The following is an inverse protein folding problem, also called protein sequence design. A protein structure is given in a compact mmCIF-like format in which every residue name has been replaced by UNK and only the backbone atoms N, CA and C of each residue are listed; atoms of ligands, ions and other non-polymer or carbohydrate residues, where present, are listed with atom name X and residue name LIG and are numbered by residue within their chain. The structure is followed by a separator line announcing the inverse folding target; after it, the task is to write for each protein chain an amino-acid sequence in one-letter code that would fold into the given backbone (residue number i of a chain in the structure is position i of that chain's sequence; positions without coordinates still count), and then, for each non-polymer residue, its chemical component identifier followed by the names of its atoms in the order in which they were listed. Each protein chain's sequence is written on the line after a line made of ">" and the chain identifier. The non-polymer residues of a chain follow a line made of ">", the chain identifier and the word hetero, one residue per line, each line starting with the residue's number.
data_IF_385673593497
#
_entry.id   IF_385673593497
#
_cell.length_a   1.000
_cell.length_b   1.000
_cell.length_c   1.000
_cell.angle_alpha   90.00
_cell.angle_beta   90.00
_cell.angle_gamma   90.00
#
_symmetry.space_group_name_H-M   'P 1'
#
loop_
_entity.id
_entity.type
_entity.pdbx_description
1 polymer ?
#
# COMPACT_ATOMS: atom_id res chain seq x y z
N UNK A 1 0.90 -58.18 57.90
CA UNK A 1 2.16 -57.40 57.60
C UNK A 1 1.73 -56.84 56.53
N UNK A 2 2.39 -55.55 56.74
CA UNK A 2 2.22 -54.49 55.68
C UNK A 2 2.79 -54.14 54.51
N UNK A 3 2.79 -54.11 53.28
CA UNK A 3 3.60 -53.09 52.21
C UNK A 3 2.72 -52.58 51.27
N UNK A 4 1.90 -51.67 51.32
CA UNK A 4 1.05 -50.31 50.10
C UNK A 4 2.10 -49.43 49.76
N UNK A 5 2.27 -49.42 48.29
CA UNK A 5 3.77 -48.87 47.75
C UNK A 5 2.86 -47.85 46.43
N UNK A 6 3.01 -47.07 47.22
CA UNK A 6 2.24 -45.64 46.85
C UNK A 6 2.91 -45.25 44.98
N UNK A 7 1.95 -44.42 43.95
CA UNK A 7 2.75 -43.84 42.91
C UNK A 7 3.27 -42.70 42.99
N UNK A 8 4.14 -42.75 42.76
CA UNK A 8 5.24 -41.65 42.64
C UNK A 8 4.65 -40.76 41.49
N UNK A 9 4.58 -39.29 41.96
CA UNK A 9 3.76 -37.71 40.96
C UNK A 9 5.24 -37.45 40.09
N UNK A 10 5.30 -37.62 39.20
CA UNK A 10 6.28 -36.39 37.95
C UNK A 10 5.44 -35.10 38.00
N UNK A 11 6.91 -34.27 38.52
CA UNK A 11 6.36 -33.13 38.55
C UNK A 11 7.87 -32.15 37.68
N UNK A 12 7.30 -31.70 36.75
CA UNK A 12 8.18 -30.80 35.86
C UNK A 12 8.67 -29.48 36.78
N UNK A 13 9.87 -29.37 36.84
CA UNK A 13 10.47 -28.59 37.36
C UNK A 13 11.02 -27.39 36.33
N UNK A 14 9.77 -26.30 37.07
CA UNK A 14 10.23 -25.03 36.25
C UNK A 14 11.52 -24.27 36.36
N UNK A 15 12.29 -24.36 35.26
CA UNK A 15 13.48 -23.46 35.77
C UNK A 15 12.94 -22.39 35.27
N UNK A 16 13.33 -21.17 35.89
CA UNK A 16 13.39 -19.76 35.92
C UNK A 16 14.14 -19.49 34.05
N UNK A 17 13.70 -18.81 33.47
CA UNK A 17 14.38 -17.89 32.60
C UNK A 17 14.63 -16.39 33.20
N UNK A 18 15.36 -16.18 33.26
CA UNK A 18 15.23 -14.76 33.36
C UNK A 18 15.68 -13.84 32.47
N UNK A 19 14.64 -12.65 32.07
CA UNK A 19 14.89 -11.72 30.66
C UNK A 19 16.10 -11.04 30.85
N UNK A 20 16.89 -11.17 30.18
CA UNK A 20 18.07 -10.16 30.00
C UNK A 20 17.98 -8.70 29.44
N UNK A 21 17.52 -7.75 30.47
CA UNK A 21 17.19 -6.58 30.04
C UNK A 21 18.23 -5.88 28.67
N UNK A 22 19.08 -6.02 27.79
CA UNK A 22 19.45 -5.28 27.22
C UNK A 22 19.02 -3.70 27.08
N UNK A 23 19.24 -2.96 27.32
CA UNK A 23 18.67 -1.07 27.44
C UNK A 23 19.47 -0.77 26.27
N UNK A 24 19.07 -0.78 25.04
CA UNK A 24 19.68 -0.39 23.84
C UNK A 24 19.22 1.35 23.74
N UNK A 25 20.01 2.11 24.29
CA UNK A 25 20.29 3.26 24.26
C UNK A 25 20.56 4.30 22.73
N UNK A 26 19.19 4.72 22.54
CA UNK A 26 19.21 5.47 21.16
C UNK A 26 19.97 6.22 21.13
N UNK A 27 20.68 6.59 20.42
CA UNK A 27 21.96 7.47 19.89
C UNK A 27 20.91 8.35 18.99
N UNK A 28 20.71 9.51 19.59
CA UNK A 28 20.28 10.89 18.64
C UNK A 28 21.61 11.09 17.17
N UNK A 29 21.16 10.47 15.93
CA UNK A 29 21.54 10.71 15.10
C UNK A 29 20.94 12.36 14.31
N UNK A 30 20.77 13.06 14.83
CA UNK A 30 20.85 14.51 14.15
C UNK A 30 21.52 14.65 12.91
N UNK A 31 20.99 14.10 11.73
CA UNK A 31 21.56 14.49 10.66
C UNK A 31 20.97 15.56 9.91
N UNK A 32 21.89 16.43 9.63
CA UNK A 32 21.53 18.07 8.99
C UNK A 32 21.49 17.37 7.65
N UNK A 33 20.45 17.44 7.06
CA UNK A 33 19.93 17.45 6.04
C UNK A 33 20.13 18.88 4.86
N UNK A 34 21.48 18.67 4.51
CA UNK A 34 21.59 20.04 3.50
C UNK A 34 20.97 20.06 2.73
N UNK A 35 20.01 20.88 2.18
CA UNK A 35 19.48 20.87 0.77
C UNK A 35 20.04 21.80 0.38
N UNK A 36 20.75 21.37 -1.05
CA UNK A 36 21.41 22.18 -2.22
C UNK A 36 20.27 22.55 -2.95
N UNK A 37 20.11 23.99 -2.87
CA UNK A 37 19.14 24.16 -3.97
C UNK A 37 20.41 24.87 -5.28
N UNK A 38 19.96 24.10 -5.94
CA UNK A 38 20.89 24.41 -7.56
C UNK A 38 19.78 25.04 -8.19
N UNK A 39 19.68 26.58 -8.24
CA UNK A 39 18.94 27.72 -9.18
C UNK A 39 19.54 27.37 -10.57
N UNK A 40 19.18 26.89 -11.13
CA UNK A 40 19.15 27.06 -13.09
C UNK A 40 18.52 28.18 -13.23
N UNK A 41 18.36 29.30 -13.76
CA UNK A 41 18.42 30.47 -14.19
C UNK A 41 18.73 30.44 -15.73
N UNK A 42 17.67 30.41 -16.69
CA UNK A 42 17.69 31.13 -17.89
C UNK A 42 18.42 30.60 -19.17
N UNK A 43 17.31 30.40 -20.14
CA UNK A 43 17.95 30.52 -21.44
C UNK A 43 16.73 30.62 -22.45
N UNK A 44 16.35 32.10 -22.67
CA UNK A 44 14.85 32.44 -23.14
C UNK A 44 15.51 32.37 -24.92
N UNK A 45 14.71 31.92 -25.78
CA UNK A 45 15.36 32.03 -27.15
C UNK A 45 13.76 32.27 -27.48
N UNK A 46 13.50 33.60 -28.26
CA UNK A 46 12.00 34.17 -29.08
C UNK A 46 13.24 34.19 -30.25
N UNK A 47 12.33 33.66 -31.72
CA UNK A 47 11.58 34.46 -33.18
C UNK A 47 11.05 33.40 -34.09
N UNK A 48 9.93 34.01 -34.25
CA UNK A 48 8.97 34.24 -34.97
C UNK A 48 9.32 33.19 -36.65
N UNK A 49 7.91 32.21 -37.05
CA UNK A 49 7.66 32.56 -38.31
C UNK A 49 6.34 32.70 -38.29
N UNK A 50 5.35 33.47 -39.08
CA UNK A 50 4.25 33.41 -39.96
C UNK A 50 3.82 32.74 -40.63
N UNK A 51 2.57 32.05 -40.76
CA UNK A 51 1.83 31.66 -41.90
C UNK A 51 0.31 31.33 -41.77
N UNK A 52 -0.53 32.14 -42.23
CA UNK A 52 -1.74 32.61 -42.96
C UNK A 52 -2.74 30.90 -42.61
N UNK A 53 -3.70 31.95 -42.25
CA UNK A 53 -5.21 30.99 -42.15
C UNK A 53 -6.05 30.51 -43.66
N UNK A 54 -6.18 29.55 -43.17
CA UNK A 54 -8.13 29.00 -44.00
C UNK A 54 -8.91 28.21 -43.27
N UNK A 55 -10.29 28.83 -43.53
CA UNK A 55 -11.17 28.48 -42.66
C UNK A 55 -11.98 27.06 -43.51
N UNK A 56 -12.25 26.34 -42.38
CA UNK A 56 -13.58 25.00 -43.28
C UNK A 56 -13.71 23.87 -42.17
N UNK A 57 -14.89 23.59 -42.00
CA UNK A 57 -15.14 22.65 -40.98
C UNK A 57 -15.68 21.47 -40.59
N UNK A 58 -15.20 21.40 -38.94
CA UNK A 58 -15.67 20.90 -37.85
C UNK A 58 -16.01 19.33 -38.67
N UNK A 59 -15.84 18.21 -38.41
CA UNK A 59 -16.96 17.36 -37.49
C UNK A 59 -16.07 16.72 -36.14
N UNK A 60 -17.10 16.70 -35.42
CA UNK A 60 -17.35 17.33 -33.70
C UNK A 60 -17.10 16.19 -33.02
N UNK A 61 -16.45 15.94 -32.16
CA UNK A 61 -16.50 15.14 -30.89
C UNK A 61 -15.86 13.49 -30.27
N UNK A 62 -14.76 13.34 -30.92
CA UNK A 62 -13.48 12.44 -29.99
C UNK A 62 -13.05 12.88 -29.18
N UNK A 63 -12.92 13.76 -28.41
CA UNK A 63 -11.99 14.04 -27.04
C UNK A 63 -12.06 14.72 -26.17
N UNK A 64 -12.09 14.93 -24.69
CA UNK A 64 -12.17 16.32 -23.86
C UNK A 64 -13.90 15.69 -23.17
N UNK A 65 -13.45 14.31 -22.42
CA UNK A 65 -14.11 14.49 -21.01
C UNK A 65 -13.11 14.66 -20.47
N UNK A 66 -12.78 16.42 -20.17
CA UNK A 66 -11.88 16.80 -19.48
C UNK A 66 -12.22 16.19 -17.19
N UNK A 67 -11.10 15.88 -17.47
CA UNK A 67 -11.25 15.00 -15.94
C UNK A 67 -12.25 15.80 -14.59
N UNK A 68 -12.49 15.15 -14.31
CA UNK A 68 -13.77 15.83 -13.49
C UNK A 68 -12.26 15.76 -12.41
N UNK A 69 -12.06 17.07 -11.70
CA UNK A 69 -10.72 17.27 -11.13
C UNK A 69 -11.23 17.30 -9.27
N UNK A 70 -12.61 16.74 -9.34
CA UNK A 70 -13.39 16.30 -7.82
C UNK A 70 -13.07 15.02 -7.74
N UNK A 71 -12.75 14.19 -8.65
CA UNK A 71 -12.70 12.41 -8.45
C UNK A 71 -11.84 12.16 -7.37
N UNK A 72 -12.49 11.58 -6.13
CA UNK A 72 -11.91 11.22 -4.78
C UNK A 72 -10.82 10.19 -5.27
N UNK A 73 -9.76 9.98 -5.03
CA UNK A 73 -8.48 9.18 -5.84
C UNK A 73 -8.64 8.48 -4.08
N UNK A 74 -8.49 6.72 -4.44
CA UNK A 74 -8.18 6.11 -3.13
C UNK A 74 -6.96 4.94 -3.46
N UNK A 75 -6.55 4.76 -2.28
CA UNK A 75 -6.33 3.23 -2.34
C UNK A 75 -6.74 2.08 -1.68
N UNK A 76 -6.95 1.07 -2.28
CA UNK A 76 -7.34 -0.12 -1.49
C UNK A 76 -6.40 -0.47 -1.10
N UNK A 77 -6.49 -1.34 0.42
CA UNK A 77 -5.31 -2.02 0.97
C UNK A 77 -6.68 -3.59 0.91
N UNK A 78 -6.10 -4.79 1.15
CA UNK A 78 -6.71 -6.08 1.45
C UNK A 78 -5.82 -6.85 1.79
N UNK A 79 -6.53 -7.05 3.33
CA UNK A 79 -5.77 -8.11 4.03
C UNK A 79 -6.51 -9.31 4.04
N UNK A 80 -5.85 -10.21 4.76
CA UNK A 80 -5.96 -11.85 4.75
C UNK A 80 -6.56 -11.84 6.22
N UNK A 81 -8.09 -12.55 6.24
CA UNK A 81 -8.66 -12.06 7.90
C UNK A 81 -8.29 -13.48 8.43
N UNK A 82 -7.71 -14.95 7.85
CA UNK A 82 -7.01 -15.87 8.12
C UNK A 82 -5.70 -15.70 8.99
N UNK A 83 -4.86 -14.49 8.43
CA UNK A 83 -3.35 -13.86 9.16
C UNK A 83 -4.53 -13.48 10.06
N UNK A 84 -5.23 -12.36 10.31
CA UNK A 84 -5.85 -11.34 11.66
C UNK A 84 -6.24 -12.54 12.65
N UNK A 85 -6.97 -13.18 12.26
CA UNK A 85 -7.07 -14.26 13.15
C UNK A 85 -5.70 -14.91 14.21
N UNK A 86 -4.75 -15.22 13.34
CA UNK A 86 -3.64 -16.12 14.12
C UNK A 86 -2.42 -15.23 14.41
N UNK A 87 -2.06 -13.75 13.88
CA UNK A 87 -1.08 -13.07 13.71
C UNK A 87 -1.25 -11.98 14.65
N UNK A 88 0.29 -11.53 15.43
CA UNK A 88 0.12 -10.04 16.36
C UNK A 88 -0.33 -9.22 15.24
N UNK A 89 -1.80 -8.47 15.96
CA UNK A 89 -2.01 -6.68 15.11
C UNK A 89 -0.81 -6.25 14.25
N UNK A 90 -0.10 -6.04 15.45
CA UNK A 90 1.19 -4.87 14.69
C UNK A 90 2.01 -5.72 13.39
N UNK A 91 1.60 -6.92 13.73
CA UNK A 91 2.40 -7.34 12.03
C UNK A 91 1.70 -7.57 11.03
N UNK A 92 0.50 -7.71 11.13
CA UNK A 92 -0.53 -7.30 9.90
C UNK A 92 -1.00 -5.84 9.74
N UNK A 93 -0.70 -5.29 10.68
CA UNK A 93 -0.95 -3.13 10.13
C UNK A 93 0.87 -3.51 9.28
N UNK A 94 1.82 -4.10 9.69
CA UNK A 94 3.23 -4.00 9.21
C UNK A 94 3.33 -4.44 8.16
N UNK A 95 2.16 -5.34 7.58
CA UNK A 95 2.02 -6.22 5.89
C UNK A 95 1.44 -4.81 5.08
N UNK A 96 0.47 -4.54 5.48
CA UNK A 96 -0.49 -3.33 4.87
C UNK A 96 0.41 -2.13 4.71
N UNK A 97 1.35 -1.76 5.87
CA UNK A 97 2.09 -0.58 5.28
C UNK A 97 3.06 -1.00 3.96
N UNK A 98 3.67 -2.16 4.39
CA UNK A 98 4.64 -2.61 3.39
C UNK A 98 3.99 -2.29 1.77
N UNK A 99 2.71 -3.01 1.61
CA UNK A 99 2.18 -3.25 0.41
C UNK A 99 1.53 -1.65 0.15
N UNK A 100 1.16 -0.97 0.42
CA UNK A 100 0.78 0.59 0.22
C UNK A 100 1.99 1.27 0.06
N UNK A 101 2.80 0.69 0.47
CA UNK A 101 4.72 2.30 0.48
C UNK A 101 5.16 1.82 -0.99
N UNK A 102 4.80 0.40 -1.31
CA UNK A 102 5.59 -0.54 -2.09
C UNK A 102 4.81 -0.25 -3.58
N UNK A 103 3.21 -0.28 -3.45
CA UNK A 103 2.38 0.18 -4.06
C UNK A 103 2.66 1.68 -4.67
N UNK A 104 3.05 2.67 -4.29
CA UNK A 104 2.95 4.08 -4.29
C UNK A 104 4.61 3.99 -5.05
N UNK A 105 5.31 3.69 -4.29
CA UNK A 105 7.03 3.62 -4.56
C UNK A 105 6.86 3.24 -5.98
N UNK A 106 6.51 2.06 -6.48
CA UNK A 106 6.53 1.51 -8.14
C UNK A 106 5.81 2.23 -9.13
N UNK A 107 4.85 3.18 -8.33
CA UNK A 107 4.13 3.77 -9.50
C UNK A 107 4.28 5.10 -9.18
N UNK A 108 5.57 5.70 -8.38
CA UNK A 108 5.45 7.64 -8.15
C UNK A 108 5.42 8.29 -9.47
N UNK A 109 5.80 8.12 -10.13
CA UNK A 109 5.60 9.45 -11.75
C UNK A 109 4.51 8.73 -12.37
N UNK A 110 3.44 8.13 -12.08
CA UNK A 110 1.67 7.78 -12.23
C UNK A 110 1.16 9.65 -11.40
N UNK A 111 0.22 10.08 -12.79
CA UNK A 111 -0.49 11.11 -12.19
C UNK A 111 -1.27 10.88 -10.92
N UNK A 112 -1.82 9.71 -10.74
CA UNK A 112 -2.86 9.52 -10.08
C UNK A 112 -2.11 9.32 -8.87
N UNK A 113 -0.62 9.11 -8.90
CA UNK A 113 0.14 9.05 -7.24
C UNK A 113 0.69 10.41 -6.80
N UNK A 114 0.65 10.91 -8.27
CA UNK A 114 1.31 12.33 -7.78
C UNK A 114 0.68 12.73 -6.91
N UNK A 115 -0.73 13.43 -7.66
CA UNK A 115 -2.17 14.13 -7.08
C UNK A 115 -1.93 13.33 -6.19
N UNK A 116 -2.03 12.21 -5.47
CA UNK A 116 -2.40 11.51 -3.93
C UNK A 116 -1.58 11.85 -3.01
N UNK A 117 0.06 12.10 -3.37
CA UNK A 117 0.74 12.33 -2.92
C UNK A 117 1.12 13.92 -2.95
N UNK A 118 -0.10 15.08 -3.25
CA UNK A 118 0.49 15.81 -3.38
C UNK A 118 0.64 16.56 -2.39
N UNK A 119 1.10 18.19 -1.80
CA UNK A 119 1.29 18.54 -0.64
C UNK A 119 -0.37 19.03 0.14
N UNK A 120 -1.41 18.77 -0.93
CA UNK A 120 -2.47 19.55 -1.06
C UNK A 120 -3.30 18.85 -0.46
N UNK A 121 -2.99 17.12 -1.04
CA UNK A 121 -3.98 15.68 -0.58
C UNK A 121 -3.29 14.94 0.31
N UNK A 122 -1.95 15.28 0.69
CA UNK A 122 -1.01 13.86 1.61
C UNK A 122 -1.76 14.29 2.86
N UNK A 123 -2.33 15.25 3.31
CA UNK A 123 -2.72 15.09 4.94
C UNK A 123 -4.61 14.21 4.75
N UNK A 124 -5.24 14.03 3.61
CA UNK A 124 -6.21 14.01 3.30
C UNK A 124 -6.38 13.06 2.15
N UNK A 125 -5.26 12.07 2.17
CA UNK A 125 -5.40 10.09 1.75
C UNK A 125 -6.64 9.73 2.34
N UNK A 126 -6.96 9.30 1.00
CA UNK A 126 -8.09 8.08 1.44
C UNK A 126 -7.63 6.74 1.47
N UNK A 127 -7.75 5.82 2.16
CA UNK A 127 -7.35 4.39 2.26
C UNK A 127 -8.87 3.52 2.81
N UNK A 128 -9.26 2.79 1.99
CA UNK A 128 -9.88 1.60 2.07
C UNK A 128 -9.54 0.22 2.21
N UNK A 129 -9.34 0.09 3.89
CA UNK A 129 -8.83 -1.45 4.37
C UNK A 129 -10.39 -2.29 3.95
N UNK A 130 -9.59 -3.37 2.84
CA UNK A 130 -10.81 -4.60 2.72
C UNK A 130 -9.92 -5.85 3.34
N UNK A 131 -11.20 -6.89 3.34
CA UNK A 131 -10.52 -8.31 3.82
C UNK A 131 -10.98 -9.01 2.54
N UNK A 132 -10.35 -10.21 3.02
CA UNK A 132 -10.65 -11.93 2.16
C UNK A 132 -10.14 -13.00 2.88
N UNK A 133 -11.27 -14.36 2.90
CA UNK A 133 -11.16 -15.11 3.80
C UNK A 133 -9.56 -15.36 4.01
N UNK A 134 -8.63 -15.69 3.04
CA UNK A 134 -7.11 -16.11 3.08
C UNK A 134 -6.56 -16.73 1.32
N UNK A 135 -5.46 -16.85 1.43
CA UNK A 135 -4.41 -17.15 0.07
C UNK A 135 -5.43 -17.39 -1.06
N UNK A 136 -6.30 -18.13 -1.32
CA UNK A 136 -6.76 -18.08 -2.41
C UNK A 136 -7.60 -17.24 -2.97
N UNK A 137 -7.96 -16.73 -2.29
CA UNK A 137 -8.86 -15.16 -2.48
C UNK A 137 -8.15 -13.95 -2.82
N UNK A 138 -6.91 -13.79 -1.80
CA UNK A 138 -5.94 -12.93 -2.40
C UNK A 138 -5.13 -12.87 -3.89
N UNK A 139 -5.12 -14.08 -4.23
CA UNK A 139 -4.14 -14.35 -5.19
C UNK A 139 -5.36 -14.28 -6.66
N UNK A 140 -6.52 -14.47 -6.22
CA UNK A 140 -7.71 -14.56 -7.48
C UNK A 140 -7.86 -13.16 -7.58
N UNK A 141 -8.02 -12.43 -6.50
CA UNK A 141 -8.18 -10.97 -6.72
C UNK A 141 -6.96 -10.50 -7.36
N UNK A 142 -5.49 -10.34 -7.12
CA UNK A 142 -4.37 -10.44 -8.31
C UNK A 142 -3.93 -10.35 -9.00
N UNK A 143 -4.91 -11.90 -9.24
CA UNK A 143 -5.17 -12.35 -11.36
C UNK A 143 -6.13 -11.49 -11.71
N UNK A 144 -7.39 -10.83 -10.97
CA UNK A 144 -8.59 -10.08 -11.25
C UNK A 144 -7.83 -8.64 -11.68
N UNK A 145 -7.28 -8.01 -10.68
CA UNK A 145 -6.64 -6.70 -10.85
C UNK A 145 -5.65 -6.65 -12.14
N UNK A 146 -5.30 -7.84 -12.06
CA UNK A 146 -4.13 -7.55 -13.39
C UNK A 146 -4.60 -7.65 -14.80
N UNK A 147 -5.25 -8.36 -14.50
CA UNK A 147 -6.18 -8.70 -15.89
C UNK A 147 -6.80 -7.33 -16.04
N UNK A 148 -7.55 -6.93 -15.74
CA UNK A 148 -8.21 -5.32 -15.29
C UNK A 148 -7.31 -4.57 -16.08
N UNK A 149 -5.94 -4.35 -15.68
CA UNK A 149 -5.08 -3.24 -16.29
C UNK A 149 -5.17 -2.41 -14.88
N UNK A 150 -5.28 -2.74 -13.45
CA UNK A 150 -5.23 -2.39 -12.26
C UNK A 150 -3.81 -2.60 -11.13
N UNK A 151 -2.84 -1.80 -11.94
CA UNK A 151 -1.79 -1.98 -10.67
C UNK A 151 -1.72 -2.15 -9.60
N UNK A 152 -1.23 -2.82 -9.31
CA UNK A 152 -1.20 -3.24 -7.60
C UNK A 152 0.13 -4.18 -7.17
N UNK A 153 0.54 -3.58 -5.84
CA UNK A 153 1.11 -4.90 -5.24
C UNK A 153 0.92 -5.95 -4.20
N UNK A 154 0.77 -7.29 -5.17
CA UNK A 154 0.90 -8.22 -3.70
C UNK A 154 2.13 -8.35 -3.13
N UNK A 155 1.57 -8.15 -1.71
CA UNK A 155 3.16 -8.18 -0.98
C UNK A 155 3.14 -9.68 -0.59
N UNK A 156 4.26 -10.27 -0.30
CA UNK A 156 5.41 -11.95 -0.37
C UNK A 156 5.78 -11.48 0.82
N UNK A 157 5.47 -12.40 2.33
CA UNK A 157 6.30 -12.20 3.40
C UNK A 157 7.57 -13.30 3.16
N UNK A 158 8.86 -12.50 3.92
CA UNK A 158 9.99 -14.03 3.99
C UNK A 158 10.30 -14.43 5.09
N UNK A 159 10.69 -15.27 4.98
CA UNK A 159 10.98 -16.24 4.43
C UNK A 159 10.44 -16.39 4.38
N UNK A 160 8.85 -17.15 4.45
CA UNK A 160 8.04 -18.09 4.31
C UNK A 160 7.16 -18.17 2.81
N UNK A 161 7.75 -17.05 2.10
CA UNK A 161 7.20 -16.81 0.60
C UNK A 161 5.51 -16.54 0.78
N UNK A 162 5.57 -16.12 1.66
CA UNK A 162 2.89 -15.97 2.01
C UNK A 162 2.90 -15.02 1.11
N UNK A 163 1.51 -14.98 0.63
CA UNK A 163 1.02 -13.56 0.09
C UNK A 163 0.16 -13.21 1.42
N UNK A 164 0.56 -12.04 1.74
CA UNK A 164 -0.32 -11.34 3.33
C UNK A 164 -0.77 -10.15 2.93
N UNK A 165 -0.75 -9.67 2.12
CA UNK A 165 -1.44 -8.42 2.12
C UNK A 165 -1.44 -7.94 0.05
N UNK A 166 -2.20 -7.17 0.04
CA UNK A 166 -2.56 -6.30 -0.97
C UNK A 166 -3.10 -4.91 -1.41
N UNK A 167 -2.10 -4.30 -2.01
CA UNK A 167 -2.14 -2.88 -1.86
C UNK A 167 -2.67 -2.19 -3.50
N UNK A 168 -3.46 -1.71 -3.95
CA UNK A 168 -3.13 -0.77 -5.15
C UNK A 168 -2.38 -0.07 -5.29
N UNK A 169 -2.15 0.77 -6.30
CA UNK A 169 -1.53 2.36 -6.10
C UNK A 169 -2.67 3.39 -6.52
N UNK A 170 -2.74 5.05 -6.13
CA UNK A 170 -3.90 5.45 -5.73
C UNK A 170 -5.02 5.40 -7.32
N UNK A 171 -5.68 5.59 -7.55
CA UNK A 171 -6.75 5.10 -8.68
C UNK A 171 -8.31 6.18 -8.51
N UNK A 172 -8.64 7.39 -9.45
CA UNK A 172 -10.13 7.50 -9.14
C UNK A 172 -10.92 6.59 -8.81
N UNK A 173 -12.25 6.54 -7.82
CA UNK A 173 -12.44 6.06 -7.01
C UNK A 173 -13.49 4.93 -8.25
N UNK A 174 -14.17 6.02 -9.46
CA UNK A 174 -14.86 5.30 -10.45
C UNK A 174 -14.42 4.27 -11.41
N UNK A 175 -13.32 3.89 -11.17
CA UNK A 175 -12.39 3.13 -12.06
C UNK A 175 -12.00 1.80 -11.04
N UNK A 176 -11.78 1.98 -10.03
CA UNK A 176 -11.15 0.59 -9.31
C UNK A 176 -12.22 -0.01 -8.27
N UNK A 177 -13.35 1.19 -7.80
CA UNK A 177 -13.97 0.38 -6.93
C UNK A 177 -15.01 -1.13 -7.98
N UNK A 178 -15.46 -1.05 -9.17
CA UNK A 178 -15.97 -2.35 -9.63
C UNK A 178 -15.28 -3.81 -8.98
N UNK A 179 -13.56 -3.93 -9.08
CA UNK A 179 -12.83 -4.79 -8.95
C UNK A 179 -13.18 -5.37 -7.23
N UNK A 180 -13.76 -4.56 -6.18
CA UNK A 180 -13.73 -4.47 -5.05
C UNK A 180 -14.80 -4.98 -4.09
N UNK A 181 -16.33 -4.14 -4.99
CA UNK A 181 -17.48 -4.19 -4.72
C UNK A 181 -18.17 -5.37 -3.66
N UNK A 182 -17.75 -6.79 -4.11
CA UNK A 182 -18.37 -7.45 -3.23
C UNK A 182 -17.10 -8.09 -1.82
N UNK A 183 -16.26 -7.42 -1.52
CA UNK A 183 -15.75 -7.45 -0.14
C UNK A 183 -15.65 -6.65 1.09
N UNK A 184 -15.43 -6.91 2.05
CA UNK A 184 -16.10 -6.91 3.43
C UNK A 184 -15.18 -5.73 3.79
N UNK A 185 -15.39 -4.71 4.50
CA UNK A 185 -14.68 -4.13 5.09
C UNK A 185 -13.83 -4.53 6.50
N UNK A 186 -12.46 -4.35 6.47
CA UNK A 186 -11.99 -5.02 7.46
C UNK A 186 -11.99 -4.41 8.65
N UNK A 187 -12.34 -5.42 9.55
CA UNK A 187 -12.84 -4.74 10.80
C UNK A 187 -11.90 -5.66 12.16
#
# INVERSE_FOLDING_TARGET
>A
MASLLSPRRFTPSLRHLTPSRSKIRARDLSFPFRVTTRSLTHLALSSMSQSTTDLGPNPQNEEKKAGNSDEVLVQYVVLRRDLIDTWPMGSVVTQGCHASVSAIWSHKEDLHTLQYCSPENIDSMHKVTLEVKGETQILNLSEKLKAGGIAHKLWIEQPENIPTCLATKPYPKSVVALFFKNLKLCK
#
